data_IF_168526188791
#
_entry.id   IF_168526188791
#
_cell.length_a   1.000
_cell.length_b   1.000
_cell.length_c   1.000
_cell.angle_alpha   90.00
_cell.angle_beta   90.00
_cell.angle_gamma   90.00
#
_symmetry.space_group_name_H-M   'P 1'
#
loop_
_entity.id
_entity.type
_entity.pdbx_description
1 polymer ?
#
# COMPACT_ATOMS: atom_id res chain seq x y z
N UNK A 1 -9.22 60.61 70.31
CA UNK A 1 -9.78 59.98 71.81
C UNK A 1 -9.40 58.99 70.90
N UNK A 2 -8.52 57.96 71.64
CA UNK A 2 -7.76 57.78 72.79
C UNK A 2 -6.37 56.88 72.41
N UNK A 3 -5.06 57.20 72.63
CA UNK A 3 -4.30 56.60 73.13
C UNK A 3 -4.70 54.85 73.41
N UNK A 4 -3.83 53.97 73.23
CA UNK A 4 -2.20 54.26 73.87
C UNK A 4 -0.98 53.21 73.48
N UNK A 5 -0.07 53.74 73.41
CA UNK A 5 1.09 52.76 73.74
C UNK A 5 0.94 51.10 73.94
N UNK A 6 1.97 50.38 73.44
CA UNK A 6 3.63 50.42 72.77
C UNK A 6 3.91 48.94 71.69
N UNK A 7 5.00 47.95 72.48
CA UNK A 7 6.25 48.54 72.60
C UNK A 7 7.40 47.86 71.74
N UNK A 8 8.78 48.17 72.55
CA UNK A 8 9.55 47.24 71.37
C UNK A 8 10.08 45.99 72.18
N UNK A 9 10.56 44.78 71.41
CA UNK A 9 11.77 44.01 71.91
C UNK A 9 12.47 43.70 71.07
N UNK A 10 13.98 43.97 71.34
CA UNK A 10 14.88 43.27 70.59
C UNK A 10 15.52 42.04 71.01
N UNK A 11 16.32 40.86 70.25
CA UNK A 11 17.19 39.97 70.42
C UNK A 11 17.94 39.53 69.14
N UNK A 12 19.51 39.17 69.41
CA UNK A 12 20.09 38.89 68.47
C UNK A 12 20.50 37.68 67.80
N UNK A 13 21.37 37.64 66.60
CA UNK A 13 21.37 36.86 65.77
C UNK A 13 21.88 35.25 66.12
N UNK A 14 21.58 34.71 65.62
CA UNK A 14 22.68 33.47 65.50
C UNK A 14 22.83 33.22 64.15
N UNK A 15 24.12 33.05 63.73
CA UNK A 15 24.65 32.65 61.68
C UNK A 15 24.96 30.86 62.31
N UNK A 16 24.59 29.97 61.14
CA UNK A 16 25.28 29.08 60.38
C UNK A 16 25.32 29.08 58.89
N UNK A 17 26.52 28.23 58.82
CA UNK A 17 26.54 28.27 57.02
C UNK A 17 27.34 26.94 57.05
N UNK A 18 26.43 26.65 56.27
CA UNK A 18 26.43 25.04 55.72
C UNK A 18 26.35 25.51 53.91
N UNK A 19 27.01 25.62 53.18
CA UNK A 19 26.87 25.49 51.56
C UNK A 19 27.15 24.35 50.61
N UNK A 20 25.97 23.91 49.80
CA UNK A 20 25.80 23.02 49.07
C UNK A 20 25.90 23.64 47.91
N UNK A 21 27.23 23.26 46.74
CA UNK A 21 26.48 23.28 45.74
C UNK A 21 25.87 23.44 44.66
N UNK A 22 25.03 24.20 44.13
CA UNK A 22 24.38 23.80 43.13
C UNK A 22 24.66 24.90 41.70
N UNK A 23 25.53 23.96 40.77
CA UNK A 23 25.98 24.62 39.30
C UNK A 23 24.94 24.99 38.51
N UNK A 24 24.91 25.99 38.09
CA UNK A 24 23.89 26.76 37.11
C UNK A 24 23.99 26.32 35.41
N UNK A 25 23.18 25.41 35.12
CA UNK A 25 23.25 25.02 33.93
C UNK A 25 23.45 25.62 32.97
N UNK A 26 24.07 25.71 31.70
CA UNK A 26 24.11 26.57 30.58
C UNK A 26 22.84 26.75 29.76
N UNK A 27 22.47 27.65 29.55
CA UNK A 27 20.81 27.83 28.42
C UNK A 27 21.10 27.42 27.38
N UNK A 28 20.84 26.57 26.71
CA UNK A 28 21.02 26.29 25.01
C UNK A 28 21.09 27.18 23.98
N UNK A 29 21.69 26.98 23.33
CA UNK A 29 21.84 28.57 22.20
C UNK A 29 21.40 27.96 20.95
N UNK A 30 20.30 29.03 20.56
CA UNK A 30 19.22 28.62 19.37
C UNK A 30 19.77 28.12 18.11
N UNK A 31 21.10 27.99 18.00
CA UNK A 31 21.65 27.04 17.29
C UNK A 31 21.38 25.79 16.71
N UNK A 32 21.52 24.95 17.73
CA UNK A 32 21.32 23.48 17.56
C UNK A 32 19.95 22.91 16.62
N UNK A 33 20.08 23.25 15.33
CA UNK A 33 19.18 22.67 14.45
C UNK A 33 20.03 21.40 13.95
N UNK A 34 19.33 20.28 14.78
CA UNK A 34 20.10 18.96 14.54
C UNK A 34 19.59 18.78 13.24
N UNK A 35 20.15 18.09 12.73
CA UNK A 35 20.12 17.80 11.11
C UNK A 35 18.53 16.78 10.66
N UNK A 36 17.56 17.21 10.31
CA UNK A 36 16.76 16.92 10.05
C UNK A 36 16.50 15.58 9.35
N UNK A 37 16.99 13.99 9.87
CA UNK A 37 17.47 13.31 9.45
C UNK A 37 16.32 12.95 8.06
N UNK A 38 16.47 12.52 6.92
CA UNK A 38 15.96 12.50 5.53
C UNK A 38 15.89 11.12 5.29
N UNK A 39 15.34 10.19 6.57
CA UNK A 39 15.54 8.93 6.67
C UNK A 39 14.69 8.52 7.67
N UNK A 40 13.74 8.13 7.46
CA UNK A 40 12.64 7.01 7.84
C UNK A 40 13.43 5.54 6.92
N UNK A 41 14.32 5.16 7.92
CA UNK A 41 14.65 3.67 7.25
C UNK A 41 13.60 2.71 7.24
N UNK A 42 12.92 2.78 6.25
CA UNK A 42 11.13 1.98 5.87
C UNK A 42 11.60 0.59 6.06
N UNK A 43 11.41 -0.21 7.18
CA UNK A 43 11.85 -1.76 7.03
C UNK A 43 11.65 -2.74 5.75
N UNK A 44 12.23 -2.99 5.06
CA UNK A 44 12.41 -3.61 3.91
C UNK A 44 11.57 -4.88 4.32
N UNK A 45 10.57 -4.88 3.11
CA UNK A 45 9.67 -5.89 3.56
C UNK A 45 10.36 -7.14 3.58
N UNK A 46 10.11 -8.84 4.46
CA UNK A 46 10.10 -9.83 4.45
C UNK A 46 9.74 -10.53 2.82
N UNK A 47 10.89 -11.32 2.11
CA UNK A 47 10.27 -11.77 0.93
C UNK A 47 9.96 -13.26 1.11
N UNK A 48 8.91 -13.27 1.78
CA UNK A 48 7.74 -13.83 2.06
C UNK A 48 6.62 -13.59 1.44
N UNK A 49 5.63 -15.56 1.22
CA UNK A 49 4.41 -15.11 1.06
C UNK A 49 3.01 -14.59 2.40
N UNK A 50 2.52 -13.92 2.12
CA UNK A 50 1.09 -13.53 3.52
C UNK A 50 -0.10 -14.54 3.15
N UNK A 51 -1.16 -15.17 4.17
CA UNK A 51 -2.34 -15.45 3.83
C UNK A 51 -2.77 -14.97 2.73
N UNK A 52 -3.64 -16.09 2.15
CA UNK A 52 -4.92 -15.05 1.46
C UNK A 52 -5.97 -14.20 1.73
N UNK A 53 -5.89 -12.83 1.55
CA UNK A 53 -7.03 -11.87 2.00
C UNK A 53 -8.39 -12.11 1.19
N UNK A 54 -9.20 -12.98 1.40
CA UNK A 54 -10.74 -12.97 0.67
C UNK A 54 -11.35 -11.79 0.89
N UNK A 55 -11.78 -11.07 -0.39
CA UNK A 55 -13.00 -10.26 -0.48
C UNK A 55 -14.13 -10.14 0.22
N UNK A 56 -14.78 -9.72 0.98
CA UNK A 56 -16.11 -9.47 1.58
C UNK A 56 -17.43 -9.81 0.26
N UNK A 57 -18.21 -11.11 0.43
CA UNK A 57 -19.00 -11.27 -0.57
C UNK A 57 -19.88 -9.88 -1.01
N UNK A 58 -20.48 -9.37 0.26
CA UNK A 58 -21.50 -8.14 0.52
C UNK A 58 -20.84 -7.04 -0.34
N UNK A 59 -19.49 -6.70 -0.95
CA UNK A 59 -19.11 -5.59 -1.62
C UNK A 59 -19.16 -5.64 -3.09
N UNK A 60 -19.63 -6.82 -3.54
CA UNK A 60 -19.93 -7.40 -5.01
C UNK A 60 -21.96 -7.71 -5.10
N UNK A 61 -22.53 -6.92 -4.43
CA UNK A 61 -23.69 -7.50 -4.97
C UNK A 61 -23.96 -7.94 -6.46
N UNK A 62 -25.13 -8.69 -6.46
CA UNK A 62 -25.36 -9.42 -7.81
C UNK A 62 -24.49 -9.75 -8.62
N UNK A 63 -23.50 -10.45 -8.72
CA UNK A 63 -22.22 -10.65 -8.72
C UNK A 63 -22.35 -11.96 -9.64
N UNK A 64 -22.56 -12.73 -10.54
CA UNK A 64 -22.32 -13.58 -11.44
C UNK A 64 -21.50 -15.49 -10.69
N UNK A 65 -21.79 -15.84 -10.52
CA UNK A 65 -21.08 -17.29 -10.12
C UNK A 65 -19.73 -17.45 -10.91
N UNK A 66 -18.86 -17.77 -10.20
CA UNK A 66 -17.12 -17.85 -10.84
C UNK A 66 -16.95 -19.74 -11.49
N UNK A 67 -16.99 -20.15 -12.67
CA UNK A 67 -16.66 -21.33 -13.36
C UNK A 67 -15.29 -21.91 -12.94
N UNK A 68 -15.32 -22.91 -12.48
CA UNK A 68 -13.90 -23.19 -11.46
C UNK A 68 -13.18 -23.80 -12.41
N UNK A 69 -13.23 -24.17 -13.82
CA UNK A 69 -12.25 -24.91 -14.65
C UNK A 69 -11.81 -23.37 -15.31
N UNK A 70 -12.84 -22.93 -15.81
CA UNK A 70 -12.39 -21.43 -17.19
C UNK A 70 -11.70 -20.11 -15.98
N UNK A 71 -11.94 -20.52 -14.54
CA UNK A 71 -10.81 -19.95 -13.63
C UNK A 71 -8.93 -20.14 -13.81
N UNK A 72 -9.19 -21.46 -13.95
CA UNK A 72 -7.54 -22.11 -14.25
C UNK A 72 -7.28 -21.63 -15.49
N UNK A 73 -8.36 -21.46 -16.82
CA UNK A 73 -7.74 -21.10 -17.88
C UNK A 73 -7.28 -19.72 -17.93
N UNK A 74 -8.34 -18.89 -17.56
CA UNK A 74 -8.13 -17.72 -17.14
C UNK A 74 -7.39 -17.25 -16.36
N UNK A 75 -6.42 -17.57 -15.27
CA UNK A 75 -5.05 -17.74 -14.92
C UNK A 75 -4.00 -17.59 -15.41
N UNK A 76 -4.11 -19.04 -16.40
CA UNK A 76 -3.13 -18.71 -17.42
C UNK A 76 -3.28 -17.94 -18.46
N UNK A 77 -4.04 -17.48 -19.05
CA UNK A 77 -4.09 -16.44 -20.17
C UNK A 77 -3.36 -14.84 -19.26
N UNK A 78 -3.74 -14.98 -18.09
CA UNK A 78 -2.88 -13.70 -17.32
C UNK A 78 -1.48 -13.91 -16.69
N UNK A 79 -1.23 -15.10 -16.57
CA UNK A 79 0.26 -15.73 -15.98
C UNK A 79 1.46 -15.92 -17.21
N UNK A 80 0.81 -16.22 -18.06
CA UNK A 80 1.46 -16.68 -19.56
C UNK A 80 1.69 -15.54 -20.83
N UNK A 81 0.82 -14.49 -20.48
CA UNK A 81 0.83 -13.29 -21.10
C UNK A 81 2.42 -12.92 -20.82
N UNK A 82 3.28 -12.36 -21.98
CA UNK A 82 4.36 -11.72 -21.73
C UNK A 82 4.31 -10.62 -20.84
N UNK A 83 3.20 -10.38 -20.59
CA UNK A 83 3.19 -9.37 -19.02
C UNK A 83 3.86 -10.17 -17.78
N UNK A 84 3.75 -11.33 -17.41
CA UNK A 84 4.64 -11.93 -16.64
C UNK A 84 5.48 -12.00 -16.55
N UNK A 85 6.28 -11.88 -17.44
CA UNK A 85 8.13 -11.57 -17.45
C UNK A 85 8.47 -9.83 -17.05
N UNK A 86 7.61 -8.96 -16.67
CA UNK A 86 7.62 -7.82 -16.36
C UNK A 86 8.21 -7.77 -14.88
N UNK A 87 9.33 -7.11 -14.58
CA UNK A 87 9.84 -6.99 -13.79
C UNK A 87 9.02 -5.46 -13.40
N UNK A 88 7.91 -6.14 -12.17
CA UNK A 88 7.51 -4.76 -11.35
C UNK A 88 8.66 -4.14 -10.28
N UNK A 89 8.85 -2.65 -10.21
CA UNK A 89 9.79 -2.00 -9.40
C UNK A 89 9.17 -0.86 -8.70
N UNK A 90 9.53 -0.37 -7.84
CA UNK A 90 9.43 0.98 -7.27
C UNK A 90 9.15 2.23 -7.80
N UNK A 91 9.99 2.15 -9.29
CA UNK A 91 9.97 3.31 -10.32
C UNK A 91 8.69 3.93 -9.90
N UNK A 92 7.59 3.44 -10.53
CA UNK A 92 6.07 3.64 -10.83
C UNK A 92 5.44 3.58 -9.22
N UNK A 93 5.85 3.71 -7.90
CA UNK A 93 5.40 4.02 -6.72
C UNK A 93 4.91 5.06 -6.87
N UNK A 94 3.55 5.83 -6.26
CA UNK A 94 3.16 7.28 -5.86
C UNK A 94 4.28 7.64 -4.41
N UNK A 95 4.88 6.28 -3.82
CA UNK A 95 5.63 7.10 -2.44
C UNK A 95 6.58 7.42 -3.18
N UNK A 96 7.26 7.00 -4.05
CA UNK A 96 8.51 8.17 -4.55
C UNK A 96 8.60 9.55 -5.23
N UNK A 97 6.52 9.64 -5.45
CA UNK A 97 6.90 11.17 -5.63
C UNK A 97 6.53 11.39 -7.41
N UNK A 98 7.20 10.25 -7.80
CA UNK A 98 7.65 10.38 -9.68
C UNK A 98 6.35 10.07 -10.58
N UNK A 99 5.09 9.53 -10.29
CA UNK A 99 3.98 8.98 -10.95
C UNK A 99 2.73 9.06 -9.69
N UNK A 100 1.14 9.63 -10.39
CA UNK A 100 0.42 9.18 -9.54
C UNK A 100 -0.39 8.13 -8.91
N UNK A 101 -0.10 7.18 -9.95
CA UNK A 101 -0.52 5.86 -9.93
C UNK A 101 0.20 4.87 -9.96
N UNK A 102 -0.20 3.57 -8.99
CA UNK A 102 1.09 2.64 -9.05
C UNK A 102 1.02 2.23 -10.62
N UNK A 103 1.63 1.73 -10.87
CA UNK A 103 1.65 1.02 -12.23
C UNK A 103 1.22 -0.57 -12.50
N UNK A 104 -0.12 -1.38 -12.44
CA UNK A 104 -0.38 -2.66 -12.59
C UNK A 104 -0.61 -3.20 -13.52
N UNK A 105 -0.23 -4.22 -13.52
CA UNK A 105 -0.29 -5.39 -14.69
C UNK A 105 -1.85 -6.11 -14.72
N UNK A 106 -3.08 -5.96 -15.61
CA UNK A 106 -4.21 -6.02 -15.27
C UNK A 106 -4.55 -7.06 -16.21
N UNK A 107 -5.36 -7.77 -16.56
CA UNK A 107 -6.15 -8.68 -17.22
C UNK A 107 -7.75 -8.69 -17.00
N UNK A 108 -8.98 -8.10 -17.99
CA UNK A 108 -9.78 -8.67 -17.85
C UNK A 108 -10.28 -9.88 -18.60
N UNK A 109 -10.40 -10.91 -18.40
CA UNK A 109 -10.44 -11.86 -19.07
C UNK A 109 -12.53 -12.20 -18.92
N UNK A 110 -12.88 -12.78 -20.00
CA UNK A 110 -13.84 -12.94 -20.33
C UNK A 110 -14.78 -14.50 -20.20
N UNK A 111 -15.63 -15.35 -19.62
CA UNK A 111 -16.11 -16.59 -20.34
C UNK A 111 -16.78 -16.23 -21.46
N UNK A 112 -17.23 -17.59 -21.87
CA UNK A 112 -18.38 -17.95 -22.96
C UNK A 112 -19.25 -19.48 -22.09
N UNK A 113 -20.23 -19.32 -22.65
CA UNK A 113 -21.27 -17.96 -23.69
C UNK A 113 -21.43 -16.57 -22.58
N UNK A 114 -21.78 -16.71 -21.01
CA UNK A 114 -22.53 -15.47 -20.37
C UNK A 114 -21.38 -14.45 -20.50
N UNK A 115 -20.12 -14.19 -20.55
CA UNK A 115 -19.60 -12.82 -20.34
C UNK A 115 -19.45 -12.36 -19.16
N UNK A 116 -18.83 -13.47 -18.22
CA UNK A 116 -18.49 -13.03 -17.04
C UNK A 116 -17.63 -13.19 -16.55
N UNK A 117 -17.32 -11.34 -16.03
CA UNK A 117 -16.07 -10.91 -15.96
C UNK A 117 -14.89 -11.86 -15.00
N UNK A 118 -13.47 -11.99 -15.15
CA UNK A 118 -12.34 -12.15 -14.15
C UNK A 118 -11.46 -11.29 -14.35
N UNK A 119 -11.41 -10.58 -13.23
CA UNK A 119 -10.47 -9.28 -13.04
C UNK A 119 -9.24 -10.09 -12.45
N UNK A 120 -8.25 -9.73 -13.13
CA UNK A 120 -6.89 -10.01 -12.43
C UNK A 120 -6.11 -8.62 -12.14
N UNK A 121 -4.94 -8.65 -11.12
CA UNK A 121 -4.39 -7.56 -11.05
C UNK A 121 -3.04 -7.82 -10.26
N UNK A 122 -1.84 -7.71 -10.77
CA UNK A 122 -0.76 -7.20 -10.02
C UNK A 122 -0.48 -6.06 -9.82
N UNK A 123 0.21 -5.14 -8.42
CA UNK A 123 0.51 -4.08 -8.18
C UNK A 123 1.60 -3.83 -7.62
N UNK A 124 2.62 -3.43 -7.25
CA UNK A 124 3.95 -2.94 -6.06
C UNK A 124 3.04 -2.25 -4.90
N UNK A 125 2.84 -2.74 -4.08
CA UNK A 125 2.34 -2.43 -2.60
C UNK A 125 2.85 -1.15 -2.36
N UNK A 126 2.13 0.32 -2.31
CA UNK A 126 2.75 1.96 -2.00
C UNK A 126 3.13 2.13 -1.17
N UNK A 127 4.50 1.95 -1.30
CA UNK A 127 6.23 2.47 -0.41
C UNK A 127 6.49 0.68 0.15
N UNK A 128 6.19 -0.36 -0.34
CA UNK A 128 6.71 -1.27 -0.13
C UNK A 128 8.11 -1.37 -0.55
N UNK A 129 9.28 -2.08 -0.21
CA UNK A 129 10.84 -2.12 -0.76
C UNK A 129 11.32 -3.26 0.09
N UNK A 130 12.05 -3.75 -1.05
CA UNK A 130 12.50 -5.01 -0.71
C UNK A 130 14.18 -4.50 -1.15
N UNK A 131 15.14 -5.67 -0.61
CA UNK A 131 16.44 -4.87 -0.94
C UNK A 131 16.83 -5.13 -2.63
N UNK A 132 16.12 -5.76 -3.13
CA UNK A 132 16.49 -5.63 -4.71
C UNK A 132 15.56 -4.25 -5.99
N UNK A 133 14.63 -3.73 -5.18
CA UNK A 133 13.66 -2.60 -5.29
C UNK A 133 12.90 -3.21 -6.56
N UNK A 134 13.15 -4.70 -7.30
CA UNK A 134 12.26 -5.70 -8.15
C UNK A 134 11.93 -6.22 -7.26
N UNK A 135 10.99 -7.07 -8.41
CA UNK A 135 10.44 -8.24 -8.37
C UNK A 135 9.74 -8.84 -9.87
N UNK A 136 9.78 -10.15 -10.15
CA UNK A 136 9.29 -10.72 -11.13
C UNK A 136 7.68 -11.50 -10.75
N UNK A 137 6.98 -10.58 -11.29
CA UNK A 137 5.59 -11.27 -11.87
C UNK A 137 5.11 -12.77 -11.96
N UNK A 138 5.89 -13.47 -12.69
CA UNK A 138 5.84 -15.08 -12.89
C UNK A 138 6.89 -15.62 -11.65
N UNK A 139 7.43 -15.75 -10.94
CA UNK A 139 8.32 -16.22 -10.04
C UNK A 139 8.48 -14.80 -8.62
N UNK A 140 7.69 -14.06 -7.75
CA UNK A 140 7.95 -13.11 -6.73
C UNK A 140 8.77 -13.35 -5.76
N UNK A 141 8.88 -14.90 -5.39
CA UNK A 141 10.36 -15.37 -4.23
C UNK A 141 10.82 -16.15 -5.17
N UNK A 142 11.48 -15.71 -6.32
CA UNK A 142 12.59 -16.20 -7.11
C UNK A 142 12.29 -17.83 -7.63
N UNK A 143 13.31 -18.15 -8.26
CA UNK A 143 13.04 -19.60 -8.41
C UNK A 143 12.93 -20.79 -7.29
N UNK A 144 12.36 -21.40 -7.76
CA UNK A 144 11.98 -22.41 -6.22
C UNK A 144 10.92 -21.94 -5.51
N UNK A 145 10.66 -20.30 -5.76
CA UNK A 145 9.56 -19.95 -4.73
C UNK A 145 8.04 -20.66 -5.24
N UNK A 146 6.72 -19.72 -4.60
CA UNK A 146 6.11 -20.09 -5.79
C UNK A 146 5.35 -19.34 -6.48
N UNK A 147 4.67 -19.26 -7.78
CA UNK A 147 4.23 -18.86 -8.94
C UNK A 147 3.29 -18.07 -9.41
N UNK A 148 3.09 -17.14 -10.17
CA UNK A 148 2.22 -16.29 -10.64
C UNK A 148 0.56 -17.41 -10.43
N UNK A 149 0.19 -18.75 -11.34
CA UNK A 149 -0.77 -19.59 -11.25
C UNK A 149 -1.08 -20.04 -10.13
N UNK A 150 -0.19 -20.16 -9.01
CA UNK A 150 -0.25 -20.73 -8.26
C UNK A 150 -0.83 -19.59 -6.69
N UNK A 151 -0.51 -18.58 -6.93
CA UNK A 151 -1.34 -17.53 -6.10
C UNK A 151 -2.54 -16.68 -6.91
N UNK A 152 -2.71 -16.70 -8.48
CA UNK A 152 -3.84 -16.34 -8.53
C UNK A 152 -5.12 -17.25 -8.41
N UNK A 153 -4.55 -18.27 -8.89
CA UNK A 153 -5.68 -19.80 -9.11
C UNK A 153 -6.11 -19.95 -7.30
N UNK A 154 -5.23 -19.90 -6.06
CA UNK A 154 -5.26 -19.79 -4.78
C UNK A 154 -6.06 -18.52 -4.10
N UNK A 155 -6.27 -17.12 -4.75
CA UNK A 155 -6.90 -16.29 -4.36
C UNK A 155 -8.59 -16.76 -4.73
N UNK A 156 -8.59 -17.35 -5.75
CA UNK A 156 -9.92 -18.05 -5.71
C UNK A 156 -10.21 -18.81 -4.74
N UNK A 157 -9.44 -20.35 -4.99
CA UNK A 157 -9.70 -21.47 -3.89
C UNK A 157 -9.34 -21.69 -2.45
N UNK A 158 -9.25 -20.27 -2.13
CA UNK A 158 -8.99 -20.38 -0.61
C UNK A 158 -10.15 -19.46 0.14
N UNK A 159 -11.27 -18.84 -1.10
CA UNK A 159 -11.51 -17.78 -0.29
C UNK A 159 -13.19 -18.43 -0.61
N UNK A 160 -14.02 -19.02 0.27
CA UNK A 160 -15.35 -19.33 0.51
C UNK A 160 -16.42 -18.34 -0.09
N UNK A 161 -16.87 -17.69 -0.41
CA UNK A 161 -17.35 -16.20 -1.03
C UNK A 161 -17.91 -16.14 -1.93
N UNK A 162 -18.94 -16.55 -2.48
CA UNK A 162 -19.47 -16.94 -3.92
C UNK A 162 -18.38 -17.16 -4.87
N UNK A 163 -16.76 -17.08 -4.62
CA UNK A 163 -16.15 -16.90 -5.92
C UNK A 163 -15.49 -15.85 -6.10
N UNK A 164 -15.83 -14.64 -5.45
CA UNK A 164 -15.66 -13.15 -5.69
C UNK A 164 -13.90 -12.68 -5.41
N UNK A 165 -13.34 -14.38 -4.76
CA UNK A 165 -12.00 -14.13 -4.77
C UNK A 165 -11.61 -13.25 -3.59
N UNK A 166 -10.19 -13.09 -3.91
CA UNK A 166 -9.09 -12.15 -2.93
C UNK A 166 -7.90 -11.82 -3.38
N UNK A 167 -7.39 -11.66 -2.54
CA UNK A 167 -5.66 -11.78 -2.98
C UNK A 167 -4.80 -11.71 -1.93
N UNK A 168 -3.46 -11.94 -2.54
CA UNK A 168 -2.54 -12.29 -1.80
C UNK A 168 -1.02 -11.64 -2.13
N UNK A 169 -0.32 -11.11 -0.86
CA UNK A 169 0.74 -10.42 -0.69
C UNK A 169 2.29 -11.18 -1.14
N UNK A 170 2.76 -10.87 -1.80
CA UNK A 170 3.90 -12.21 -1.77
C UNK A 170 5.54 -10.89 -2.07
N UNK A 171 6.23 -10.56 -0.61
CA UNK A 171 7.15 -9.47 -0.58
C UNK A 171 6.30 -7.99 -1.00
N UNK A 172 6.63 -7.32 -1.72
CA UNK A 172 5.73 -6.17 -1.90
C UNK A 172 4.75 -6.33 -3.41
N UNK A 173 4.78 -7.28 -3.56
CA UNK A 173 3.58 -7.56 -4.93
C UNK A 173 2.54 -8.07 -4.26
N UNK A 174 1.17 -6.93 -4.71
CA UNK A 174 -0.14 -7.56 -4.36
C UNK A 174 -0.20 -8.50 -5.68
N UNK A 175 -1.32 -9.52 -5.47
CA UNK A 175 -1.98 -10.42 -6.91
C UNK A 175 -3.28 -10.56 -6.25
N UNK A 176 -3.91 -10.20 -6.70
CA UNK A 176 -5.80 -10.09 -6.90
C UNK A 176 -6.30 -10.63 -7.72
N UNK A 177 -7.78 -11.13 -7.25
CA UNK A 177 -8.50 -11.59 -8.42
C UNK A 177 -9.59 -11.47 -7.85
N UNK A 178 -10.46 -11.00 -8.37
CA UNK A 178 -12.19 -10.32 -8.40
C UNK A 178 -12.72 -11.23 -9.42
N UNK A 179 -13.56 -11.69 -9.01
CA UNK A 179 -14.42 -13.08 -9.90
C UNK A 179 -15.91 -11.86 -9.92
N UNK A 180 -17.17 -12.17 -11.31
CA UNK A 180 -18.17 -12.22 -10.91
C UNK A 180 -18.65 -10.89 -11.21
N UNK A 181 -17.80 -9.72 -10.64
CA UNK A 181 -17.87 -8.10 -10.37
C UNK A 181 -18.79 -7.56 -11.87
N UNK A 182 -18.78 -7.70 -12.72
CA UNK A 182 -19.15 -7.21 -14.21
C UNK A 182 -18.64 -5.94 -14.58
N UNK A 183 -19.38 -4.94 -15.21
CA UNK A 183 -19.30 -3.82 -15.67
C UNK A 183 -18.23 -4.05 -16.61
N UNK A 184 -18.14 -2.64 -17.57
CA UNK A 184 -17.59 -2.47 -18.89
C UNK A 184 -15.71 -2.33 -18.60
N UNK A 185 -15.48 -1.71 -17.68
CA UNK A 185 -13.86 -1.20 -17.65
C UNK A 185 -13.55 -1.87 -16.24
N UNK A 186 -12.23 -2.37 -17.06
CA UNK A 186 -11.33 -2.62 -15.43
C UNK A 186 -10.43 -1.78 -14.55
N UNK A 187 -10.25 -0.74 -15.14
CA UNK A 187 -9.81 0.69 -14.01
C UNK A 187 -10.90 1.39 -13.64
N UNK A 188 -10.84 1.84 -12.51
CA UNK A 188 -11.74 2.37 -11.45
C UNK A 188 -12.38 4.12 -12.61
N UNK A 189 -13.61 4.48 -11.73
CA UNK A 189 -13.51 6.04 -12.58
C UNK A 189 -12.64 6.87 -12.36
N UNK A 190 -12.48 7.03 -10.92
CA UNK A 190 -11.24 7.21 -10.49
C UNK A 190 -9.61 7.49 -11.57
N UNK A 191 -9.19 6.03 -11.90
CA UNK A 191 -8.15 5.94 -12.37
C UNK A 191 -8.26 6.20 -14.01
N UNK A 192 -9.46 6.30 -14.61
CA UNK A 192 -10.04 7.02 -15.68
C UNK A 192 -9.54 8.08 -15.93
N UNK A 193 -10.27 9.19 -15.14
CA UNK A 193 -10.43 10.68 -14.63
C UNK A 193 -8.59 10.70 -14.86
N UNK A 194 -7.94 10.43 -13.26
CA UNK A 194 -6.59 10.73 -13.54
C UNK A 194 -5.83 10.17 -14.79
N UNK A 195 -5.85 9.20 -15.47
CA UNK A 195 -5.65 8.94 -16.75
C UNK A 195 -5.45 9.77 -18.17
N UNK A 196 -6.95 10.41 -18.24
CA UNK A 196 -7.21 11.34 -19.08
C UNK A 196 -6.82 12.62 -18.91
N UNK A 197 -6.58 12.98 -17.51
CA UNK A 197 -6.29 14.28 -17.25
C UNK A 197 -4.89 14.03 -17.80
N UNK A 198 -3.43 12.61 -17.52
CA UNK A 198 -2.64 13.21 -18.08
C UNK A 198 -2.12 12.57 -19.45
N UNK A 199 -3.07 12.08 -20.23
CA UNK A 199 -3.23 12.37 -21.68
C UNK A 199 -3.51 13.68 -22.19
N UNK A 200 -4.39 14.02 -21.55
CA UNK A 200 -4.46 15.57 -22.10
C UNK A 200 -3.44 16.82 -22.29
N UNK A 201 -2.91 16.11 -20.50
CA UNK A 201 -1.57 17.25 -19.98
C UNK A 201 0.04 16.89 -21.27
N UNK A 202 -0.26 15.86 -21.79
CA UNK A 202 0.88 15.48 -22.49
C UNK A 202 0.71 15.01 -24.10
N UNK A 203 -1.08 15.57 -24.61
CA UNK A 203 -0.73 15.69 -26.02
C UNK A 203 -1.05 14.36 -26.29
N UNK A 204 -1.36 12.99 -25.19
CA UNK A 204 -1.78 11.59 -25.58
C UNK A 204 -3.16 11.24 -26.53
N UNK A 205 -3.19 11.46 -27.52
CA UNK A 205 -4.49 10.08 -28.31
C UNK A 205 -4.29 8.70 -27.61
N UNK A 206 -5.42 8.15 -27.87
CA UNK A 206 -5.35 6.90 -27.40
C UNK A 206 -6.79 6.10 -28.22
N UNK A 207 -6.50 4.91 -29.08
CA UNK A 207 -7.59 4.45 -29.36
C UNK A 207 -8.49 4.09 -28.49
N UNK A 208 -9.92 4.30 -29.12
CA UNK A 208 -10.90 3.93 -28.54
C UNK A 208 -11.09 2.13 -27.38
N UNK A 209 -10.61 1.89 -26.48
CA UNK A 209 -10.96 0.38 -26.08
C UNK A 209 -12.44 0.40 -25.74
N UNK A 210 -12.31 -1.10 -24.75
CA UNK A 210 -13.49 -1.61 -24.09
C UNK A 210 -13.92 -1.06 -22.61
N UNK A 211 -13.00 0.04 -22.60
CA UNK A 211 -13.68 0.78 -21.31
C UNK A 211 -14.64 2.30 -21.97
N UNK A 212 -14.62 2.77 -23.07
CA UNK A 212 -14.86 3.81 -23.73
C UNK A 212 -16.19 3.75 -24.87
N UNK A 213 -16.62 2.62 -24.31
CA UNK A 213 -18.21 2.12 -25.37
C UNK A 213 -18.90 1.64 -24.29
#
# INVERSE_FOLDING_TARGET
>A
MLLSVARLISLAPAIDLVGGLLIPSPAASPHDLAPRSPAFSKALAPFERRPVQCHRESDFPGHADINWDMQWEAVHAFCDEKASEILTSTIHDPAMGRFPIVFKHRLRWKDWPHRINYDFFVEWVRGCRTEDHFQRLDFPLRKGGVNCHTIMRQNYLQCNNGGVGGSTQVGCLLYTFTGGKGGKCIFTDEELRIRDEWDKKNNIDRPKGSCDE
#
